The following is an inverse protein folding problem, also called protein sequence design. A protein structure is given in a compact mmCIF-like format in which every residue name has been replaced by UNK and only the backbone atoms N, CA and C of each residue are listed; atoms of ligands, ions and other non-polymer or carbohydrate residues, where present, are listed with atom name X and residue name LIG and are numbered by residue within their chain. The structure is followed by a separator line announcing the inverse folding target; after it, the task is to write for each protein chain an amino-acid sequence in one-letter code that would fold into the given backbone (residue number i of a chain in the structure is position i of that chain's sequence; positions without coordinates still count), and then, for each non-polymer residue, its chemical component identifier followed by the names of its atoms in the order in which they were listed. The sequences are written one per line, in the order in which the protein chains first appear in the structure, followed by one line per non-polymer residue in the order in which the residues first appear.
data_IF_636997782167
#
_entry.id   IF_636997782167
#
_cell.length_a   1.000
_cell.length_b   1.000
_cell.length_c   1.000
_cell.angle_alpha   90.00
_cell.angle_beta   90.00
_cell.angle_gamma   90.00
#
_symmetry.space_group_name_H-M   'P 1'
#
loop_
_entity.id
_entity.type
_entity.pdbx_description
1 polymer ?
#
# COMPACT_ATOMS: atom_id res chain seq x y z
N UNK A 1 -49.65 33.94 19.79
CA UNK A 1 -50.02 32.55 19.61
C UNK A 1 -48.73 32.29 18.37
N UNK A 2 -47.53 32.35 18.52
CA UNK A 2 -46.75 30.30 18.55
C UNK A 2 -47.01 29.96 16.84
N UNK A 3 -46.09 30.06 16.39
CA UNK A 3 -45.71 29.03 15.35
C UNK A 3 -46.15 27.58 15.55
N UNK A 4 -45.76 26.95 14.44
CA UNK A 4 -44.33 26.41 14.25
C UNK A 4 -43.43 26.55 13.10
N UNK A 5 -42.53 26.85 13.30
CA UNK A 5 -41.23 26.16 12.52
C UNK A 5 -41.48 25.20 12.01
N UNK A 6 -41.19 24.61 10.27
CA UNK A 6 -40.50 23.34 10.37
C UNK A 6 -39.42 23.33 9.90
N UNK A 7 -38.37 23.16 10.78
CA UNK A 7 -37.15 22.87 10.80
C UNK A 7 -36.69 21.12 9.84
N UNK A 8 -36.56 21.59 8.90
CA UNK A 8 -35.50 20.20 8.21
C UNK A 8 -35.50 18.98 9.65
N UNK A 9 -36.01 17.59 9.32
CA UNK A 9 -35.91 17.20 10.24
C UNK A 9 -34.58 16.30 9.54
N UNK A 10 -33.52 16.97 10.40
CA UNK A 10 -32.44 16.30 10.30
C UNK A 10 -32.49 15.54 12.04
N UNK A 11 -32.60 14.38 11.76
CA UNK A 11 -33.02 13.15 12.69
C UNK A 11 -32.11 11.88 12.61
N UNK A 12 -30.87 11.89 12.36
CA UNK A 12 -29.84 10.95 12.49
C UNK A 12 -30.03 9.95 11.43
N UNK A 13 -29.18 9.82 10.24
CA UNK A 13 -28.99 8.22 9.72
C UNK A 13 -28.16 8.20 10.37
N UNK A 14 -29.02 7.10 10.80
CA UNK A 14 -27.88 6.08 10.85
C UNK A 14 -27.01 5.48 9.80
N UNK A 15 -26.05 5.63 10.19
CA UNK A 15 -24.47 4.91 9.19
C UNK A 15 -24.88 3.80 8.11
N UNK A 16 -25.66 3.24 7.36
CA UNK A 16 -25.89 2.28 6.83
C UNK A 16 -24.93 1.14 6.81
N UNK A 17 -24.99 0.25 8.03
CA UNK A 17 -23.65 -0.90 7.97
C UNK A 17 -22.75 -0.86 6.75
N UNK A 18 -23.99 -1.79 5.51
CA UNK A 18 -23.36 -2.26 4.18
C UNK A 18 -22.43 -1.16 3.38
N UNK A 19 -22.14 0.37 3.90
CA UNK A 19 -21.46 1.12 3.49
C UNK A 19 -20.08 1.20 3.12
N UNK A 20 -19.32 0.04 4.14
CA UNK A 20 -18.15 -0.55 4.13
C UNK A 20 -18.04 -1.36 2.93
N UNK A 21 -18.96 -2.40 2.96
CA UNK A 21 -18.81 -3.80 1.89
C UNK A 21 -18.34 -3.62 0.50
N UNK A 22 -18.97 -2.51 -0.02
CA UNK A 22 -18.82 -2.46 -1.65
C UNK A 22 -17.27 -2.87 -2.01
N UNK A 23 -15.86 -2.86 -1.35
CA UNK A 23 -14.74 -3.26 -2.10
C UNK A 23 -14.31 -4.34 -1.37
N UNK A 24 -15.02 -4.89 -0.30
CA UNK A 24 -15.08 -6.56 -0.16
C UNK A 24 -15.84 -7.43 -0.92
N UNK A 25 -17.31 -6.94 -1.31
CA UNK A 25 -18.15 -7.51 -1.96
C UNK A 25 -17.33 -7.70 -4.15
N UNK A 26 -16.95 -6.47 -4.02
CA UNK A 26 -16.18 -6.66 -5.34
C UNK A 26 -15.10 -7.52 -5.61
N UNK A 27 -14.02 -7.18 -4.62
CA UNK A 27 -13.24 -8.18 -4.21
C UNK A 27 -13.05 -9.82 -3.96
N UNK A 28 -14.24 -10.09 -3.73
CA UNK A 28 -14.63 -11.36 -3.17
C UNK A 28 -14.37 -11.47 -1.60
N UNK A 29 -13.91 -11.04 -1.36
CA UNK A 29 -13.30 -11.40 0.41
C UNK A 29 -14.86 -11.43 1.49
N UNK A 30 -15.66 -11.10 1.17
CA UNK A 30 -17.18 -11.64 1.85
C UNK A 30 -17.04 -12.92 2.21
N UNK A 31 -17.57 -13.41 3.01
CA UNK A 31 -18.02 -15.06 2.95
C UNK A 31 -19.09 -15.21 2.73
N UNK A 32 -19.71 -16.16 2.66
CA UNK A 32 -21.15 -16.46 1.58
C UNK A 32 -22.38 -15.71 2.24
N UNK A 33 -22.39 -16.07 3.48
CA UNK A 33 -23.12 -15.32 4.56
C UNK A 33 -23.69 -13.86 4.13
N UNK A 34 -22.64 -13.32 4.66
CA UNK A 34 -22.00 -11.81 3.85
C UNK A 34 -22.50 -11.65 2.51
N UNK A 35 -22.26 -12.13 1.70
CA UNK A 35 -22.49 -11.63 0.36
C UNK A 35 -23.81 -12.05 0.18
N UNK A 36 -24.42 -13.11 1.07
CA UNK A 36 -26.34 -13.06 0.59
C UNK A 36 -26.71 -11.60 1.44
N UNK A 37 -26.70 -11.81 1.88
CA UNK A 37 -26.62 -10.05 2.62
C UNK A 37 -26.96 -9.44 2.16
N UNK A 38 -25.23 -8.82 2.05
CA UNK A 38 -25.23 -7.55 1.01
C UNK A 38 -25.89 -7.73 -0.42
N UNK A 39 -26.16 -8.82 -1.56
CA UNK A 39 -27.36 -8.98 -2.35
C UNK A 39 -28.38 -7.80 -1.95
N UNK A 40 -28.54 -9.17 -0.68
CA UNK A 40 -30.17 -8.28 -0.44
C UNK A 40 -30.68 -7.00 -0.52
N UNK A 41 -29.84 -6.14 0.33
CA UNK A 41 -29.68 -4.71 0.24
C UNK A 41 -29.01 -4.13 -0.83
N UNK A 42 -28.39 -4.85 -1.58
CA UNK A 42 -28.91 -3.90 -3.13
C UNK A 42 -29.65 -3.61 -3.69
N UNK A 43 -30.59 -4.56 -3.70
CA UNK A 43 -31.53 -4.34 -4.26
C UNK A 43 -32.72 -3.36 -3.73
N UNK A 44 -32.10 -3.23 -2.82
CA UNK A 44 -33.21 -1.71 -1.72
C UNK A 44 -32.71 -0.39 -2.19
N UNK A 45 -30.79 -0.43 -1.77
CA UNK A 45 -30.31 0.63 -1.92
C UNK A 45 -29.38 0.65 -3.12
N UNK A 46 -29.71 2.18 -3.77
CA UNK A 46 -29.17 2.76 -4.84
C UNK A 46 -27.83 3.12 -4.43
N UNK A 47 -27.67 3.65 -3.59
CA UNK A 47 -26.25 4.18 -3.21
C UNK A 47 -25.46 3.26 -2.73
N UNK A 48 -25.64 2.30 -2.72
CA UNK A 48 -24.79 0.88 -2.17
C UNK A 48 -24.25 0.36 -4.05
N UNK A 49 -25.46 -0.04 -4.77
CA UNK A 49 -25.64 -0.07 -6.00
C UNK A 49 -24.67 0.66 -6.51
N UNK A 50 -24.71 2.15 -6.81
CA UNK A 50 -24.13 3.18 -7.30
C UNK A 50 -22.18 2.66 -6.97
N UNK A 51 -21.87 2.80 -5.48
CA UNK A 51 -20.50 2.30 -5.11
C UNK A 51 -19.64 1.33 -5.81
N UNK A 52 -20.80 -0.35 -5.51
CA UNK A 52 -20.51 -1.08 -6.39
C UNK A 52 -19.77 -0.88 -7.80
N UNK A 53 -20.82 -0.15 -8.38
CA UNK A 53 -20.60 0.05 -9.94
C UNK A 53 -19.49 1.00 -9.88
N UNK A 54 -18.70 1.97 -9.33
CA UNK A 54 -17.82 2.55 -9.56
C UNK A 54 -16.35 1.66 -8.98
N UNK A 55 -16.62 0.72 -8.47
CA UNK A 55 -15.63 -0.38 -7.58
C UNK A 55 -15.46 -1.40 -9.00
N UNK A 56 -16.02 -1.40 -9.68
CA UNK A 56 -16.35 -2.66 -10.66
C UNK A 56 -15.64 -2.92 -11.66
N UNK A 57 -14.50 -2.16 -12.27
CA UNK A 57 -13.28 -2.32 -13.09
C UNK A 57 -12.09 -2.64 -11.97
N UNK A 58 -12.31 -2.55 -11.07
CA UNK A 58 -10.91 -2.30 -10.48
C UNK A 58 -10.23 -4.00 -10.50
N UNK A 59 -11.12 -5.68 -10.41
CA UNK A 59 -10.85 -6.68 -10.20
C UNK A 59 -10.43 -7.04 -11.90
N UNK A 60 -10.83 -6.44 -13.05
CA UNK A 60 -9.99 -6.48 -14.20
C UNK A 60 -8.69 -5.60 -14.11
N UNK A 61 -8.85 -4.51 -13.40
CA UNK A 61 -7.19 -4.14 -13.39
C UNK A 61 -6.84 -4.75 -12.82
N UNK A 62 -6.70 -5.29 -11.78
CA UNK A 62 -5.75 -6.18 -10.42
C UNK A 62 -5.16 -7.51 -11.33
N UNK A 63 -6.35 -7.71 -12.38
CA UNK A 63 -6.29 -9.20 -13.14
C UNK A 63 -5.05 -9.25 -14.45
N UNK A 64 -4.17 -7.44 -14.33
CA UNK A 64 -3.76 -7.34 -15.40
C UNK A 64 -2.24 -7.55 -15.16
N UNK A 65 -2.10 -7.44 -13.71
CA UNK A 65 -1.12 -7.63 -13.28
C UNK A 65 -0.52 -9.08 -13.41
N UNK A 66 1.12 -9.07 -14.07
CA UNK A 66 1.50 -10.57 -14.24
C UNK A 66 2.02 -11.05 -13.23
N UNK A 67 1.98 -12.62 -13.51
CA UNK A 67 1.76 -13.77 -11.65
C UNK A 67 3.61 -13.49 -11.43
N UNK A 68 4.38 -13.11 -12.35
CA UNK A 68 5.91 -12.92 -11.76
C UNK A 68 6.14 -11.61 -11.27
N UNK A 69 5.49 -10.57 -11.83
CA UNK A 69 5.40 -9.47 -10.84
C UNK A 69 4.76 -9.51 -9.40
N UNK A 70 3.24 -10.34 -9.77
CA UNK A 70 2.82 -10.51 -8.41
C UNK A 70 3.66 -11.34 -7.23
N UNK A 71 4.13 -12.20 -7.70
CA UNK A 71 4.91 -13.32 -6.87
C UNK A 71 5.78 -12.21 -5.97
N UNK A 72 6.62 -11.53 -6.91
CA UNK A 72 8.03 -10.70 -6.25
C UNK A 72 7.41 -9.55 -5.22
N UNK A 73 5.81 -9.15 -5.20
CA UNK A 73 5.25 -8.46 -4.71
C UNK A 73 5.42 -8.86 -3.44
N UNK A 74 5.14 -10.11 -3.45
CA UNK A 74 4.83 -11.08 -2.17
C UNK A 74 5.78 -11.68 -1.65
N UNK A 75 6.93 -11.79 -2.33
CA UNK A 75 8.58 -11.92 -1.98
C UNK A 75 9.60 -10.90 -1.20
N UNK A 76 8.72 -9.68 -1.89
CA UNK A 76 9.37 -8.09 -0.83
C UNK A 76 8.79 -8.36 0.66
N UNK A 77 9.65 -9.07 1.57
CA UNK A 77 9.51 -9.08 3.14
C UNK A 77 8.45 -7.92 3.58
N UNK A 78 7.35 -7.87 3.94
CA UNK A 78 5.95 -7.17 4.76
C UNK A 78 4.84 -7.79 4.01
N UNK A 79 4.65 -9.14 4.33
CA UNK A 79 2.61 -9.36 5.10
C UNK A 79 2.75 -10.67 5.59
N UNK A 80 3.52 -10.51 6.65
CA UNK A 80 2.79 -11.97 7.54
C UNK A 80 2.70 -11.01 9.14
N UNK A 81 1.48 -11.03 9.20
CA UNK A 81 0.63 -11.59 10.40
C UNK A 81 -0.89 -12.32 10.19
N UNK A 82 -0.84 -13.44 9.71
CA UNK A 82 -1.89 -14.23 10.28
C UNK A 82 -1.53 -15.43 10.86
N UNK A 83 -1.99 -15.72 12.37
CA UNK A 83 -1.52 -16.81 12.97
C UNK A 83 -1.85 -18.17 12.55
N UNK A 84 -0.94 -19.24 12.50
CA UNK A 84 -0.95 -20.47 12.22
C UNK A 84 -2.09 -21.11 12.61
N UNK A 85 -3.17 -21.02 11.38
CA UNK A 85 -4.44 -22.06 11.24
C UNK A 85 -4.36 -22.88 10.65
N UNK A 86 -4.55 -24.08 12.11
CA UNK A 86 -3.94 -25.18 12.20
C UNK A 86 -4.95 -25.98 10.65
N UNK A 87 -3.58 -27.44 10.41
CA UNK A 87 -3.63 -28.40 9.59
C UNK A 87 -5.21 -28.95 9.11
N UNK A 88 -6.04 -28.35 8.92
CA UNK A 88 -7.39 -29.01 8.54
C UNK A 88 -7.71 -27.92 7.39
N UNK A 89 -7.64 -27.09 6.64
CA UNK A 89 -7.51 -26.12 5.90
C UNK A 89 -7.19 -26.88 4.51
N UNK A 90 -6.18 -27.01 4.62
CA UNK A 90 -5.24 -27.43 3.43
C UNK A 90 -5.56 -28.77 2.61
N UNK A 91 -6.17 -29.45 3.34
CA UNK A 91 -6.91 -30.71 2.96
C UNK A 91 -8.31 -30.65 2.02
N UNK A 92 -8.70 -29.35 2.47
CA UNK A 92 -9.88 -29.35 1.91
C UNK A 92 -10.14 -28.03 0.53
N UNK A 93 -9.18 -27.72 0.41
CA UNK A 93 -8.66 -26.55 -0.26
C UNK A 93 -7.91 -27.53 -2.17
N UNK A 94 -7.53 -28.66 -1.76
CA UNK A 94 -6.99 -28.99 -2.51
C UNK A 94 -7.77 -30.34 -3.56
N UNK A 95 -8.94 -30.38 -3.17
CA UNK A 95 -10.20 -31.12 -3.39
C UNK A 95 -11.07 -30.76 -4.49
N UNK A 96 -10.65 -29.20 -4.40
CA UNK A 96 -11.96 -28.73 -5.47
C UNK A 96 -11.07 -27.70 -6.79
N UNK A 97 -9.87 -27.65 -6.26
CA UNK A 97 -9.03 -27.27 -7.73
C UNK A 97 -8.66 -28.28 -8.33
N UNK A 98 -8.77 -29.57 -8.05
CA UNK A 98 -8.24 -31.09 -9.12
C UNK A 98 -9.57 -31.16 -10.41
N UNK A 99 -11.30 -31.11 -9.95
CA UNK A 99 -12.15 -31.27 -10.67
C UNK A 99 -11.84 -29.91 -12.01
N UNK A 100 -11.99 -29.03 -11.81
CA UNK A 100 -11.34 -27.73 -12.73
C UNK A 100 -10.59 -27.55 -13.94
N UNK A 101 -9.52 -28.73 -13.17
CA UNK A 101 -7.74 -28.77 -14.25
C UNK A 101 -7.79 -29.36 -15.42
N UNK A 102 -8.60 -30.69 -14.61
CA UNK A 102 -8.80 -32.01 -15.46
C UNK A 102 -10.01 -31.33 -16.82
N UNK A 103 -10.47 -31.27 -16.93
CA UNK A 103 -11.34 -30.71 -17.78
C UNK A 103 -10.77 -29.26 -19.12
N UNK A 104 -10.00 -28.83 -18.60
CA UNK A 104 -9.47 -27.49 -19.22
C UNK A 104 -8.14 -28.26 -20.24
N UNK A 105 -7.15 -29.81 -19.85
CA UNK A 105 -6.19 -30.00 -20.75
C UNK A 105 -6.22 -30.91 -21.84
N UNK A 106 -7.38 -30.85 -22.18
CA UNK A 106 -8.12 -31.94 -23.50
C UNK A 106 -8.21 -30.66 -24.45
N UNK A 107 -7.97 -29.88 -24.74
CA UNK A 107 -7.71 -28.94 -26.04
C UNK A 107 -6.80 -28.60 -26.01
N UNK A 108 -5.87 -29.27 -26.15
CA UNK A 108 -4.45 -28.46 -26.92
C UNK A 108 -3.94 -29.68 -28.27
N UNK A 109 -4.52 -29.98 -29.09
CA UNK A 109 -3.78 -30.87 -30.32
C UNK A 109 -3.75 -30.17 -31.75
N UNK A 110 -2.84 -29.88 -32.55
CA UNK A 110 -2.34 -29.61 -33.90
C UNK A 110 -1.66 -28.77 -34.23
N UNK A 111 -0.50 -28.83 -34.61
CA UNK A 111 0.23 -28.85 -35.61
C UNK A 111 1.49 -27.35 -35.53
N UNK A 112 2.63 -27.81 -35.39
CA UNK A 112 3.84 -26.81 -36.07
C UNK A 112 4.55 -28.05 -37.17
N UNK A 113 4.78 -28.04 -37.82
CA UNK A 113 5.61 -28.20 -39.16
C UNK A 113 6.73 -27.94 -39.43
N UNK A 114 7.92 -28.95 -38.97
CA UNK A 114 9.28 -28.23 -39.62
C UNK A 114 9.70 -27.51 -40.77
N UNK A 115 10.59 -26.81 -40.70
CA UNK A 115 11.54 -26.75 -41.63
C UNK A 115 13.08 -26.02 -41.34
N UNK A 116 13.77 -26.72 -41.31
CA UNK A 116 15.80 -25.84 -41.06
C UNK A 116 15.82 -25.54 -42.66
N UNK A 117 16.45 -24.32 -42.72
CA UNK A 117 17.95 -23.78 -43.68
C UNK A 117 18.42 -22.96 -43.09
N UNK A 118 19.90 -22.96 -43.02
CA UNK A 118 21.08 -21.93 -43.35
C UNK A 118 21.37 -20.60 -43.97
N UNK A 119 21.98 -19.93 -43.67
CA UNK A 119 23.25 -19.58 -44.54
C UNK A 119 23.80 -18.09 -43.97
N UNK A 120 24.90 -18.28 -43.77
CA UNK A 120 25.87 -16.86 -43.44
C UNK A 120 26.13 -15.91 -44.63
N UNK A 121 26.19 -14.53 -44.25
CA UNK A 121 26.69 -13.68 -44.93
C UNK A 121 26.99 -12.62 -43.98
N UNK A 122 28.28 -12.15 -43.96
CA UNK A 122 28.81 -11.00 -43.22
C UNK A 122 28.85 -9.83 -43.89
N UNK A 123 28.62 -8.44 -42.84
CA UNK A 123 28.94 -6.99 -42.97
C UNK A 123 29.43 -6.18 -44.30
N UNK A 124 28.63 -4.71 -44.44
CA UNK A 124 28.68 -3.92 -42.91
C UNK A 124 28.56 -2.66 -43.20
N UNK A 125 28.40 -1.74 -41.87
CA UNK A 125 27.89 -0.17 -41.18
C UNK A 125 27.14 1.04 -42.30
N UNK A 126 26.34 0.55 -41.34
CA UNK A 126 25.39 1.64 -41.28
C UNK A 126 25.68 3.03 -39.86
N UNK A 127 25.64 4.08 -40.19
CA UNK A 127 26.23 4.94 -39.68
C UNK A 127 25.00 5.81 -38.52
N UNK A 128 24.41 4.65 -37.77
CA UNK A 128 22.88 5.31 -36.88
C UNK A 128 23.75 5.80 -35.59
N UNK A 129 23.42 7.19 -35.74
CA UNK A 129 23.28 8.35 -34.33
C UNK A 129 22.47 7.52 -33.63
N UNK A 130 22.55 7.11 -32.85
CA UNK A 130 22.15 6.16 -31.43
C UNK A 130 21.70 7.15 -30.51
N UNK A 131 21.00 7.60 -30.61
CA UNK A 131 20.31 8.75 -29.36
C UNK A 131 19.98 7.45 -28.43
N UNK A 132 20.79 7.59 -27.53
CA UNK A 132 20.31 7.01 -26.12
C UNK A 132 19.29 6.85 -25.70
N UNK A 133 18.12 6.21 -25.94
CA UNK A 133 17.18 5.83 -25.09
C UNK A 133 17.24 6.70 -23.59
N UNK A 134 16.40 7.56 -23.02
CA UNK A 134 16.71 8.07 -21.63
C UNK A 134 16.14 6.61 -20.89
N UNK A 135 17.59 6.18 -20.58
CA UNK A 135 17.57 4.88 -19.26
C UNK A 135 15.95 5.65 -17.99
N UNK A 136 14.80 4.82 -17.82
CA UNK A 136 13.99 5.08 -16.77
C UNK A 136 15.21 5.56 -15.60
N UNK A 137 15.21 6.49 -15.00
CA UNK A 137 15.32 6.67 -13.67
C UNK A 137 15.18 6.32 -12.65
N UNK A 138 15.38 4.76 -12.22
CA UNK A 138 14.35 4.24 -11.49
C UNK A 138 14.55 5.38 -10.07
N UNK A 139 14.00 4.98 -8.70
CA UNK A 139 13.74 5.53 -7.86
C UNK A 139 15.30 5.86 -7.12
N UNK A 140 15.97 6.85 -7.48
CA UNK A 140 17.36 7.59 -6.53
C UNK A 140 17.45 7.89 -5.36
N UNK A 141 18.19 7.68 -4.44
CA UNK A 141 18.21 7.69 -3.02
C UNK A 141 18.90 9.29 -3.03
N UNK A 142 18.40 10.48 -2.04
CA UNK A 142 18.41 11.77 -2.68
C UNK A 142 19.05 12.11 -1.23
N UNK A 143 18.72 11.06 0.01
CA UNK A 143 19.03 11.93 1.30
C UNK A 143 19.30 10.35 2.02
N UNK A 144 20.23 10.58 2.98
CA UNK A 144 20.33 9.35 3.98
C UNK A 144 20.33 10.17 5.19
N UNK A 145 19.56 9.97 6.36
CA UNK A 145 19.61 10.76 7.38
C UNK A 145 19.94 10.15 8.57
N UNK A 146 20.06 10.17 9.81
CA UNK A 146 19.86 9.75 10.94
C UNK A 146 19.43 10.73 11.78
N UNK A 147 18.44 10.70 12.69
CA UNK A 147 17.89 11.94 13.32
C UNK A 147 18.19 12.35 14.35
N UNK A 148 18.60 13.17 14.68
CA UNK A 148 19.05 14.13 15.74
C UNK A 148 18.05 14.06 17.35
N UNK A 149 18.14 13.72 18.26
CA UNK A 149 17.78 13.97 19.25
C UNK A 149 17.39 15.09 20.22
N UNK A 150 16.68 15.80 20.49
CA UNK A 150 16.74 16.92 20.84
C UNK A 150 15.71 16.49 22.45
N UNK A 151 14.83 15.92 22.50
CA UNK A 151 14.63 15.57 24.16
C UNK A 151 14.98 14.12 24.26
N UNK A 152 15.32 14.14 25.65
CA UNK A 152 15.40 12.61 26.43
C UNK A 152 14.60 11.79 26.11
N UNK A 153 15.08 10.69 25.28
CA UNK A 153 14.35 9.54 24.82
C UNK A 153 14.68 8.38 24.33
N UNK A 154 14.26 7.35 24.49
CA UNK A 154 14.72 5.88 24.18
C UNK A 154 14.43 5.67 22.90
N UNK A 155 13.86 7.00 21.87
CA UNK A 155 13.71 6.27 20.33
C UNK A 155 15.05 6.81 19.45
N UNK A 156 15.26 6.35 18.80
CA UNK A 156 16.36 6.50 17.90
C UNK A 156 15.77 6.06 16.62
N UNK A 157 16.15 6.86 15.28
CA UNK A 157 15.66 6.74 14.13
C UNK A 157 16.60 7.38 12.89
N UNK A 158 16.36 6.63 11.69
CA UNK A 158 16.76 6.66 10.01
C UNK A 158 16.21 6.89 9.24
N UNK A 159 16.42 7.55 8.16
CA UNK A 159 15.53 8.26 7.22
C UNK A 159 16.32 8.00 6.00
N UNK A 160 15.77 7.37 4.97
CA UNK A 160 15.96 7.49 3.26
C UNK A 160 14.87 8.54 2.50
N UNK A 161 15.19 9.77 1.81
CA UNK A 161 14.22 10.24 0.83
C UNK A 161 14.70 9.73 -0.39
N UNK A 162 13.81 9.47 -1.26
CA UNK A 162 13.93 8.73 -2.38
C UNK A 162 12.85 9.44 -3.45
N UNK A 163 13.30 9.78 -4.85
CA UNK A 163 12.62 10.05 -5.87
C UNK A 163 11.50 9.30 -6.24
N UNK A 164 10.45 9.90 -6.55
CA UNK A 164 9.22 8.91 -7.21
C UNK A 164 8.63 9.31 -8.30
N UNK A 165 8.84 8.18 -9.52
CA UNK A 165 7.77 8.49 -10.52
C UNK A 165 6.33 9.08 -10.43
N UNK A 166 6.57 10.26 -11.43
CA UNK A 166 5.42 11.52 -11.43
C UNK A 166 5.71 12.58 -10.29
N UNK A 167 6.93 12.85 -9.70
CA UNK A 167 6.78 13.77 -8.44
C UNK A 167 6.77 12.71 -7.12
N UNK A 168 7.20 14.04 -6.33
CA UNK A 168 7.49 14.00 -5.14
C UNK A 168 8.23 13.08 -4.40
N UNK A 169 8.33 12.32 -3.14
CA UNK A 169 9.09 11.80 -2.00
C UNK A 169 8.75 10.72 -1.53
N UNK A 170 9.08 9.50 -1.91
CA UNK A 170 9.49 8.39 -0.67
C UNK A 170 10.64 8.67 0.43
N UNK A 171 9.93 8.50 1.52
CA UNK A 171 10.49 8.16 2.81
C UNK A 171 10.53 7.22 3.31
N UNK A 172 11.71 6.14 3.12
CA UNK A 172 11.74 4.90 3.64
C UNK A 172 12.48 5.31 5.47
N UNK A 173 11.54 4.81 6.47
CA UNK A 173 12.51 5.18 7.70
C UNK A 173 12.52 3.81 8.65
N UNK A 174 13.47 3.81 9.19
CA UNK A 174 13.42 2.96 10.62
C UNK A 174 13.77 3.36 12.02
N UNK A 175 12.59 3.02 13.08
CA UNK A 175 12.42 3.41 14.49
C UNK A 175 12.92 2.49 15.26
N UNK A 176 13.70 2.37 16.45
CA UNK A 176 14.01 1.56 17.41
C UNK A 176 13.64 2.19 18.80
N UNK A 177 13.12 1.63 19.17
CA UNK A 177 12.36 2.04 20.82
C UNK A 177 13.08 1.33 22.01
N UNK A 178 14.31 1.84 22.41
CA UNK A 178 14.96 0.96 23.33
C UNK A 178 14.04 0.69 24.73
N UNK A 179 14.61 -0.30 25.35
CA UNK A 179 13.83 -0.84 26.79
C UNK A 179 14.11 -0.01 27.89
N UNK A 180 15.79 0.34 27.79
CA UNK A 180 15.60 1.90 28.57
C UNK A 180 15.07 2.81 29.02
N UNK A 181 14.12 3.30 28.85
CA UNK A 181 13.18 4.57 29.01
C UNK A 181 12.48 3.75 30.64
N UNK A 182 12.03 4.96 31.72
CA UNK A 182 12.03 4.54 33.08
C UNK A 182 10.39 3.07 33.23
N UNK A 183 10.66 2.12 33.74
CA UNK A 183 10.22 0.93 33.36
C UNK A 183 8.35 1.11 33.41
N UNK A 184 7.85 1.87 32.32
CA UNK A 184 6.66 1.57 32.91
C UNK A 184 5.88 0.99 30.95
N UNK A 185 4.63 0.16 31.03
CA UNK A 185 4.34 -0.56 29.85
C UNK A 185 3.58 0.99 28.67
N UNK A 186 4.48 1.83 28.29
CA UNK A 186 4.29 3.20 27.86
C UNK A 186 4.06 2.41 25.80
N UNK A 187 2.69 2.35 25.60
CA UNK A 187 2.47 2.55 24.52
C UNK A 187 2.41 3.96 23.78
N UNK A 188 3.36 4.22 23.20
CA UNK A 188 3.34 5.86 22.37
C UNK A 188 2.83 6.15 21.08
N UNK A 189 2.22 6.86 20.80
CA UNK A 189 2.05 7.25 19.30
C UNK A 189 2.70 8.50 18.59
N UNK A 190 3.31 7.84 17.46
CA UNK A 190 4.07 8.80 17.28
C UNK A 190 3.48 9.40 15.41
N UNK A 191 4.07 10.28 15.14
CA UNK A 191 4.21 10.75 13.76
C UNK A 191 5.63 11.49 12.95
N UNK A 192 5.64 11.03 11.65
CA UNK A 192 6.28 11.89 11.25
C UNK A 192 6.03 12.67 10.00
N UNK A 193 6.94 13.98 10.42
CA UNK A 193 6.16 15.12 9.57
C UNK A 193 7.32 15.45 8.66
N UNK A 194 7.13 15.88 7.34
CA UNK A 194 8.23 16.28 6.76
C UNK A 194 7.92 17.93 6.43
N UNK A 195 8.72 18.77 6.55
CA UNK A 195 9.05 20.23 6.71
C UNK A 195 9.59 21.32 5.04
N UNK A 196 8.78 21.80 4.56
CA UNK A 196 9.11 22.29 2.98
C UNK A 196 10.04 23.49 3.27
N UNK A 197 10.59 23.90 2.51
CA UNK A 197 11.14 25.09 2.50
C UNK A 197 10.48 26.62 2.68
N UNK A 198 9.16 26.27 2.25
CA UNK A 198 8.46 27.50 2.71
C UNK A 198 8.03 27.37 4.45
N UNK A 199 8.60 26.29 4.70
CA UNK A 199 7.92 26.25 6.20
C UNK A 199 6.82 25.08 6.24
N UNK A 200 5.92 24.90 5.51
CA UNK A 200 4.80 24.14 5.39
C UNK A 200 5.44 23.02 6.20
N UNK A 201 4.99 22.45 6.91
CA UNK A 201 4.57 21.02 7.70
C UNK A 201 3.60 19.89 7.00
N UNK A 202 3.87 18.74 6.81
CA UNK A 202 3.44 17.99 6.71
C UNK A 202 3.16 16.57 7.38
N UNK A 203 1.92 15.88 7.66
CA UNK A 203 2.28 14.42 8.30
C UNK A 203 2.27 13.48 7.43
N UNK A 204 3.54 12.70 7.79
CA UNK A 204 3.28 11.52 6.34
C UNK A 204 3.60 10.04 6.63
N UNK A 205 3.81 9.72 7.99
CA UNK A 205 3.45 8.44 8.43
C UNK A 205 2.86 9.00 10.07
N UNK A 206 2.33 7.59 10.70
CA UNK A 206 1.45 7.57 11.96
C UNK A 206 1.90 6.05 12.22
N UNK A 207 2.21 5.93 13.37
CA UNK A 207 2.60 4.48 13.67
C UNK A 207 2.49 4.39 15.70
N UNK A 208 2.14 3.04 16.41
CA UNK A 208 2.12 3.11 17.31
C UNK A 208 2.84 2.39 18.10
N UNK A 209 4.30 2.21 18.87
CA UNK A 209 5.43 2.06 19.21
C UNK A 209 5.68 1.65 21.12
N UNK A 210 5.72 0.43 20.94
CA UNK A 210 6.13 -0.34 23.07
C UNK A 210 7.51 -0.31 22.26
N UNK A 211 7.78 -0.31 24.63
CA UNK A 211 9.58 -0.20 24.40
C UNK A 211 10.36 -2.13 24.12
N UNK A 212 11.25 -1.61 22.93
CA UNK A 212 12.00 -3.00 22.33
C UNK A 212 11.18 -3.15 20.95
N UNK A 213 10.21 -2.43 20.57
CA UNK A 213 9.79 -2.37 19.07
C UNK A 213 11.18 -1.60 18.29
N UNK A 214 11.15 -2.41 17.10
CA UNK A 214 11.89 -1.87 15.50
C UNK A 214 10.96 -1.54 14.61
N UNK A 215 10.21 -0.73 13.96
CA UNK A 215 9.36 0.33 13.13
C UNK A 215 9.89 0.32 12.39
N UNK A 216 9.82 -0.59 11.03
CA UNK A 216 10.60 -0.02 9.84
C UNK A 216 9.07 0.47 8.80
N UNK A 217 9.20 1.32 7.90
CA UNK A 217 8.14 1.77 7.34
C UNK A 217 8.76 2.45 5.78
N UNK A 218 8.05 2.65 5.14
CA UNK A 218 7.67 3.85 4.05
C UNK A 218 6.49 4.82 3.75
N UNK A 219 6.59 5.86 3.70
CA UNK A 219 5.73 7.39 3.44
C UNK A 219 6.10 7.96 2.36
N UNK A 220 5.18 7.94 1.53
CA UNK A 220 4.85 9.21 0.34
C UNK A 220 4.52 10.59 0.76
N UNK A 221 4.93 11.47 0.19
CA UNK A 221 5.03 13.28 -0.28
C UNK A 221 5.07 13.51 -1.33
N UNK A 222 3.88 14.52 -2.03
CA UNK A 222 3.87 14.80 -3.14
C UNK A 222 5.12 15.74 -3.22
N UNK A 223 5.48 16.38 -2.31
CA UNK A 223 6.27 17.23 -2.04
C UNK A 223 7.92 16.55 -2.37
N UNK A 224 8.61 17.54 -3.71
CA UNK A 224 10.01 16.70 -4.11
C UNK A 224 10.83 17.00 -3.08
N UNK A 225 12.19 15.87 -3.63
CA UNK A 225 12.54 15.85 -2.21
C UNK A 225 13.84 16.89 -2.30
N UNK A 226 14.23 17.47 -2.93
CA UNK A 226 14.81 19.51 -2.97
C UNK A 226 14.00 20.29 -2.68
N UNK A 227 12.57 20.13 -2.17
CA UNK A 227 11.83 21.09 -1.77
C UNK A 227 11.83 20.58 -0.56
N UNK A 228 12.20 19.76 0.39
CA UNK A 228 12.08 19.28 1.53
C UNK A 228 13.59 19.41 2.73
N UNK A 229 13.18 20.82 3.42
CA UNK A 229 14.06 20.93 4.44
C UNK A 229 14.52 20.14 5.52
N UNK A 230 13.46 19.64 6.24
CA UNK A 230 13.09 19.02 7.19
C UNK A 230 12.57 17.16 7.56
N UNK A 231 12.71 16.60 8.33
CA UNK A 231 12.33 15.42 8.41
C UNK A 231 12.30 15.04 9.97
N UNK A 232 10.99 15.25 10.82
CA UNK A 232 10.74 15.27 12.25
C UNK A 232 10.28 14.35 12.84
N UNK A 233 10.47 14.04 13.94
CA UNK A 233 9.16 12.65 14.84
C UNK A 233 8.54 13.39 16.11
N UNK A 234 7.15 13.43 16.00
CA UNK A 234 6.54 13.85 17.09
C UNK A 234 5.87 12.67 18.14
N UNK A 235 5.82 13.34 18.99
CA UNK A 235 4.57 12.26 19.99
C UNK A 235 3.28 12.86 19.94
N UNK A 236 2.77 12.02 19.29
CA UNK A 236 1.17 12.42 18.77
C UNK A 236 0.33 13.04 19.90
N UNK A 237 0.78 12.52 21.32
CA UNK A 237 0.25 12.52 22.31
C UNK A 237 0.60 14.40 23.20
N UNK A 238 1.72 14.73 22.77
CA UNK A 238 1.98 16.07 23.38
C UNK A 238 2.29 17.60 22.22
N UNK A 239 2.40 16.64 20.43
CA UNK A 239 3.00 17.38 19.89
C UNK A 239 4.30 17.78 20.05
N UNK A 240 5.12 17.09 20.71
CA UNK A 240 6.53 17.55 21.22
C UNK A 240 7.45 16.69 20.27
N UNK A 241 8.15 17.70 19.68
CA UNK A 241 9.25 16.76 18.71
C UNK A 241 10.23 16.52 19.30
N UNK A 242 10.44 15.24 19.04
CA UNK A 242 11.29 14.40 20.19
C UNK A 242 12.83 14.10 19.07
N UNK A 243 12.81 13.74 17.54
CA UNK A 243 13.75 13.76 17.19
C UNK A 243 13.58 14.34 15.31
N UNK A 244 15.11 14.66 15.03
CA UNK A 244 14.55 16.04 13.90
C UNK A 244 16.33 15.66 13.19
N UNK A 245 16.04 15.76 11.58
CA UNK A 245 17.07 15.82 10.86
C UNK A 245 17.11 17.17 9.53
N UNK A 246 18.11 18.04 9.18
CA UNK A 246 18.17 18.74 8.13
C UNK A 246 18.64 17.64 7.25
N UNK A 247 17.55 17.71 5.88
CA UNK A 247 18.11 17.22 4.65
C UNK A 247 18.92 17.80 3.77
#
# INVERSE_FOLDING_TARGET
MTGPTNAPADLGSTRDPYRTWDAAYVLGALSPSERLEFQAHLTECEQCRASVAELAPLPGMLASVPRDVAEQMLDGDQLSTAPPAGDTLTTLARRTARTRWRNRMLAIGGAVVAAAAAVLITLPLAHSNESTPPTPAGPQVVAARSLDELVQTPLSASVKLMTQPGGGTRVDFRCSYDKSGSAGSYSGKYAMYVTTQSGVQSKIAEWTANPGDTITGSAVSAVAPHDITRVDIRSESTDEVLLSATI
#
